data_IF_571559953699
#
_entry.id   IF_571559953699
#
_cell.length_a   1.000
_cell.length_b   1.000
_cell.length_c   1.000
_cell.angle_alpha   90.00
_cell.angle_beta   90.00
_cell.angle_gamma   90.00
#
_symmetry.space_group_name_H-M   'P 1'
#
loop_
_entity.id
_entity.type
_entity.pdbx_description
1 polymer ?
#
# COMPACT_ATOMS: atom_id res chain seq x y z
N UNK A 1 -70.66 74.00 -17.88
CA UNK A 1 -71.90 74.68 -17.92
C UNK A 1 -71.86 76.17 -17.36
N UNK A 2 -71.60 77.22 -18.64
CA UNK A 2 -71.71 78.01 -18.49
C UNK A 2 -72.45 78.81 -19.36
N UNK A 3 -73.67 79.02 -18.83
CA UNK A 3 -75.07 79.24 -20.13
C UNK A 3 -75.10 80.54 -20.42
N UNK A 4 -74.16 80.52 -21.50
CA UNK A 4 -74.36 81.83 -22.49
C UNK A 4 -75.30 81.42 -23.66
N UNK A 5 -76.30 81.36 -22.77
CA UNK A 5 -77.90 81.53 -23.68
C UNK A 5 -78.08 82.68 -24.42
N UNK A 6 -77.98 82.84 -25.50
CA UNK A 6 -78.00 84.22 -26.11
C UNK A 6 -78.75 85.30 -25.43
N UNK A 7 -78.31 86.22 -25.12
CA UNK A 7 -78.94 87.68 -25.21
C UNK A 7 -78.64 88.02 -26.08
N UNK A 8 -79.62 87.95 -27.37
CA UNK A 8 -79.77 89.09 -28.57
C UNK A 8 -80.99 89.74 -28.20
N UNK A 9 -81.01 90.39 -27.23
CA UNK A 9 -81.71 91.40 -27.17
C UNK A 9 -81.63 92.83 -28.10
N UNK A 10 -81.65 92.51 -29.36
CA UNK A 10 -81.88 93.65 -30.25
C UNK A 10 -82.84 94.46 -30.51
N UNK A 11 -83.54 95.24 -30.15
CA UNK A 11 -84.78 95.84 -30.23
C UNK A 11 -84.57 95.87 -32.00
N UNK A 12 -85.40 95.83 -32.59
CA UNK A 12 -85.77 95.91 -34.14
C UNK A 12 -85.96 97.19 -34.17
N UNK A 13 -84.67 97.63 -34.96
CA UNK A 13 -85.03 99.37 -35.35
C UNK A 13 -86.19 99.46 -36.31
N UNK A 14 -86.73 100.30 -36.18
CA UNK A 14 -87.92 101.01 -37.31
C UNK A 14 -87.27 101.32 -38.50
N UNK A 15 -87.70 100.47 -38.87
CA UNK A 15 -87.11 100.26 -40.64
C UNK A 15 -87.82 102.07 -41.79
N UNK A 16 -87.17 102.25 -42.60
CA UNK A 16 -87.63 103.54 -43.16
C UNK A 16 -88.14 102.69 -44.68
N UNK A 17 -87.72 101.80 -44.74
CA UNK A 17 -88.43 101.01 -46.40
C UNK A 17 -88.71 99.31 -45.89
N UNK A 18 -89.97 98.80 -46.31
CA UNK A 18 -89.53 97.26 -46.21
C UNK A 18 -88.59 96.68 -47.17
N UNK A 19 -87.33 97.42 -47.88
CA UNK A 19 -86.32 96.57 -48.13
C UNK A 19 -85.51 96.76 -47.07
N UNK A 20 -85.58 97.54 -47.13
CA UNK A 20 -84.19 97.82 -45.20
C UNK A 20 -84.49 96.49 -44.67
N UNK A 21 -85.65 96.72 -43.81
CA UNK A 21 -86.13 95.47 -43.07
C UNK A 21 -85.82 93.86 -43.48
N UNK A 22 -86.00 94.02 -44.92
CA UNK A 22 -85.66 92.37 -45.36
C UNK A 22 -84.02 92.50 -46.07
N UNK A 23 -83.35 93.43 -45.92
CA UNK A 23 -81.97 93.45 -45.89
C UNK A 23 -81.19 92.78 -44.60
N UNK A 24 -82.20 93.63 -43.27
CA UNK A 24 -81.41 93.45 -42.41
C UNK A 24 -81.89 91.82 -41.52
N UNK A 25 -83.03 91.35 -41.94
CA UNK A 25 -83.21 89.82 -41.70
C UNK A 25 -82.56 88.81 -42.37
N UNK A 26 -82.10 89.58 -43.89
CA UNK A 26 -81.27 88.65 -44.53
C UNK A 26 -79.61 88.67 -44.49
N UNK A 27 -79.45 89.95 -43.48
CA UNK A 27 -77.65 89.68 -43.02
C UNK A 27 -78.08 89.25 -41.70
N UNK A 28 -78.74 89.27 -40.94
CA UNK A 28 -78.81 88.47 -39.50
C UNK A 28 -78.97 87.48 -39.36
N UNK A 29 -79.55 86.94 -40.83
CA UNK A 29 -79.77 85.06 -40.58
C UNK A 29 -78.26 84.95 -41.44
N UNK A 30 -77.74 85.47 -42.23
CA UNK A 30 -76.37 85.44 -43.02
C UNK A 30 -75.29 85.43 -41.61
N UNK A 31 -75.17 86.08 -40.70
CA UNK A 31 -74.29 86.17 -39.64
C UNK A 31 -74.90 84.87 -38.49
N UNK A 32 -75.75 84.81 -38.69
CA UNK A 32 -76.07 82.92 -37.45
C UNK A 32 -75.69 82.32 -38.41
N UNK A 33 -76.19 82.10 -39.49
CA UNK A 33 -75.50 80.92 -40.27
C UNK A 33 -73.99 81.06 -40.22
N UNK A 34 -72.92 82.13 -40.65
CA UNK A 34 -71.68 81.89 -40.60
C UNK A 34 -71.58 81.53 -39.59
N UNK A 35 -71.61 82.01 -38.10
CA UNK A 35 -71.32 81.76 -36.63
C UNK A 35 -71.60 80.42 -36.09
N UNK A 36 -72.97 79.78 -36.56
CA UNK A 36 -73.22 78.33 -36.54
C UNK A 36 -72.13 77.02 -37.71
N UNK A 37 -71.80 78.13 -38.47
CA UNK A 37 -70.92 77.03 -39.13
C UNK A 37 -69.48 77.56 -38.68
N UNK A 38 -69.29 78.56 -38.53
CA UNK A 38 -67.76 78.64 -36.96
C UNK A 38 -67.95 77.51 -36.05
N UNK A 39 -68.75 77.56 -35.46
CA UNK A 39 -69.28 76.74 -34.49
C UNK A 39 -69.26 75.34 -34.93
N UNK A 40 -69.32 75.02 -35.67
CA UNK A 40 -69.35 73.64 -36.58
C UNK A 40 -67.81 72.86 -36.38
N UNK A 41 -67.47 74.37 -37.29
CA UNK A 41 -65.83 73.96 -37.60
C UNK A 41 -64.81 73.91 -35.91
N UNK A 42 -65.12 74.80 -35.52
CA UNK A 42 -64.38 74.49 -34.27
C UNK A 42 -64.74 72.73 -33.40
N UNK A 43 -66.16 72.59 -33.18
CA UNK A 43 -66.45 71.08 -32.76
C UNK A 43 -65.97 70.52 -33.04
N UNK A 44 -65.85 70.52 -35.05
CA UNK A 44 -65.24 69.39 -35.51
C UNK A 44 -63.82 69.28 -35.31
N UNK A 45 -63.04 70.79 -35.25
CA UNK A 45 -61.59 71.01 -34.38
C UNK A 45 -61.57 70.07 -33.82
N UNK A 46 -61.87 70.07 -32.09
CA UNK A 46 -61.98 69.41 -31.34
C UNK A 46 -62.08 68.22 -31.14
N UNK A 47 -63.34 67.62 -31.78
CA UNK A 47 -63.19 66.06 -32.19
C UNK A 47 -61.78 65.51 -32.84
N UNK A 48 -60.92 66.05 -33.91
CA UNK A 48 -60.00 65.79 -34.22
C UNK A 48 -59.10 65.51 -33.65
N UNK A 49 -58.87 66.46 -32.62
CA UNK A 49 -57.94 66.63 -32.14
C UNK A 49 -58.13 66.06 -30.88
N UNK A 50 -59.23 65.04 -30.34
CA UNK A 50 -59.28 64.38 -29.39
C UNK A 50 -59.35 62.61 -29.65
N UNK A 51 -59.29 62.94 -31.27
CA UNK A 51 -59.20 61.60 -32.06
C UNK A 51 -57.40 61.43 -32.02
N UNK A 52 -56.82 62.53 -32.23
CA UNK A 52 -55.12 62.16 -32.12
C UNK A 52 -54.88 61.88 -30.64
N UNK A 53 -55.04 62.83 -29.93
CA UNK A 53 -54.88 62.40 -28.38
C UNK A 53 -55.32 60.90 -27.66
N UNK A 54 -56.08 60.41 -28.37
CA UNK A 54 -56.46 59.01 -28.35
C UNK A 54 -55.94 57.71 -28.89
N UNK A 55 -55.65 58.18 -30.13
CA UNK A 55 -54.78 57.34 -31.06
C UNK A 55 -53.37 57.54 -30.46
N UNK A 56 -53.10 58.64 -29.54
CA UNK A 56 -51.25 59.07 -29.14
C UNK A 56 -51.39 58.20 -28.25
N UNK A 57 -52.50 57.95 -27.06
CA UNK A 57 -52.41 57.50 -25.90
C UNK A 57 -52.48 55.93 -26.19
N UNK A 58 -53.49 55.88 -26.83
CA UNK A 58 -53.44 54.18 -27.29
C UNK A 58 -52.16 53.34 -27.77
N UNK A 59 -51.50 54.32 -28.92
CA UNK A 59 -49.78 53.70 -28.92
C UNK A 59 -48.76 54.14 -27.99
N UNK A 60 -49.03 54.94 -27.02
CA UNK A 60 -48.35 54.59 -25.96
C UNK A 60 -48.25 54.04 -25.23
N UNK A 61 -49.76 53.07 -24.34
CA UNK A 61 -50.22 51.96 -24.17
C UNK A 61 -49.68 50.55 -24.68
N UNK A 62 -49.36 50.99 -25.98
CA UNK A 62 -48.78 49.52 -26.47
C UNK A 62 -47.31 49.69 -26.90
N UNK A 63 -46.97 50.52 -26.80
CA UNK A 63 -45.58 50.63 -26.62
C UNK A 63 -44.42 50.62 -24.73
N UNK A 64 -45.60 50.96 -23.86
CA UNK A 64 -45.66 50.53 -22.46
C UNK A 64 -45.82 49.10 -22.44
N UNK A 65 -47.15 48.66 -22.95
CA UNK A 65 -47.38 46.97 -22.77
C UNK A 65 -46.25 46.24 -23.70
N UNK A 66 -45.81 46.59 -24.75
CA UNK A 66 -44.26 45.86 -25.48
C UNK A 66 -42.79 46.14 -24.13
N UNK A 67 -42.66 46.88 -23.71
CA UNK A 67 -41.53 47.03 -23.12
C UNK A 67 -41.87 46.27 -21.93
N UNK A 68 -42.61 45.91 -21.25
CA UNK A 68 -43.22 45.32 -20.15
C UNK A 68 -42.80 44.04 -20.51
N UNK A 69 -43.60 43.50 -21.37
CA UNK A 69 -43.80 41.92 -21.74
C UNK A 69 -41.79 41.58 -22.54
N UNK A 70 -41.24 42.45 -22.79
CA UNK A 70 -40.06 42.17 -22.50
C UNK A 70 -39.26 42.08 -21.90
N UNK A 71 -39.15 43.00 -20.78
CA UNK A 71 -38.96 43.28 -19.44
C UNK A 71 -38.80 41.46 -18.53
N UNK A 72 -40.47 41.40 -18.92
CA UNK A 72 -40.60 40.18 -17.93
C UNK A 72 -40.45 38.50 -18.71
N UNK A 73 -39.80 38.98 -19.97
CA UNK A 73 -39.73 37.68 -20.97
C UNK A 73 -38.08 37.94 -20.41
N UNK A 74 -37.13 38.69 -20.17
CA UNK A 74 -35.58 38.79 -19.46
C UNK A 74 -35.60 38.61 -18.27
N UNK A 75 -36.35 39.10 -17.39
CA UNK A 75 -36.35 38.58 -15.91
C UNK A 75 -36.62 37.03 -16.07
N UNK A 76 -38.02 36.34 -16.91
CA UNK A 76 -38.05 35.13 -16.75
C UNK A 76 -36.68 33.90 -17.11
N UNK A 77 -35.75 34.41 -18.61
CA UNK A 77 -34.64 34.16 -18.61
C UNK A 77 -33.68 34.27 -17.95
N UNK A 78 -33.47 35.09 -17.01
CA UNK A 78 -32.15 35.77 -15.85
C UNK A 78 -32.50 34.44 -14.53
N UNK A 79 -34.01 33.89 -14.22
CA UNK A 79 -33.94 33.42 -13.61
C UNK A 79 -33.91 32.16 -13.85
N UNK A 80 -34.03 31.64 -15.03
CA UNK A 80 -33.76 29.85 -15.59
C UNK A 80 -32.59 30.01 -15.37
N UNK A 81 -31.39 30.47 -15.95
CA UNK A 81 -30.24 30.78 -16.26
C UNK A 81 -29.45 31.33 -14.63
N UNK A 82 -30.15 31.22 -13.36
CA UNK A 82 -29.56 31.66 -12.35
C UNK A 82 -29.88 30.23 -11.90
N UNK A 83 -30.82 29.35 -11.84
CA UNK A 83 -31.45 28.05 -11.40
C UNK A 83 -30.49 27.18 -11.76
N UNK A 84 -30.12 27.27 -12.97
CA UNK A 84 -29.25 26.49 -13.65
C UNK A 84 -28.10 26.75 -13.21
N UNK A 85 -27.07 27.67 -13.49
CA UNK A 85 -25.95 28.02 -12.91
C UNK A 85 -25.81 27.72 -10.93
N UNK A 86 -27.38 27.39 -10.39
CA UNK A 86 -27.22 27.32 -9.02
C UNK A 86 -26.97 25.70 -9.10
N UNK A 87 -27.50 25.33 -9.95
CA UNK A 87 -27.28 23.82 -10.25
C UNK A 87 -26.31 23.22 -10.50
N UNK A 88 -25.43 23.56 -11.03
CA UNK A 88 -24.42 23.50 -12.02
C UNK A 88 -23.43 23.38 -10.16
N UNK A 89 -23.76 24.66 -9.73
CA UNK A 89 -22.95 25.30 -8.47
C UNK A 89 -22.56 23.89 -7.14
N UNK A 90 -23.80 23.46 -6.90
CA UNK A 90 -24.36 22.63 -6.12
C UNK A 90 -23.67 21.43 -6.43
N UNK A 91 -23.74 20.66 -7.87
CA UNK A 91 -22.78 19.87 -8.60
C UNK A 91 -21.72 19.50 -7.99
N UNK A 92 -20.96 20.88 -8.57
CA UNK A 92 -19.40 21.17 -8.58
C UNK A 92 -19.04 20.84 -7.10
N UNK A 93 -19.91 21.21 -6.11
CA UNK A 93 -19.23 21.37 -4.89
C UNK A 93 -19.61 19.74 -4.05
N UNK A 94 -20.85 19.14 -4.68
CA UNK A 94 -20.75 17.60 -4.05
C UNK A 94 -19.49 16.78 -4.88
N UNK A 95 -19.48 17.05 -6.22
CA UNK A 95 -17.83 16.49 -6.86
C UNK A 95 -16.82 16.83 -6.16
N UNK A 96 -16.52 17.89 -5.67
CA UNK A 96 -15.85 17.83 -5.13
C UNK A 96 -15.22 17.61 -3.41
N UNK A 97 -15.99 17.85 -3.29
CA UNK A 97 -16.45 16.82 -1.56
C UNK A 97 -16.15 15.43 -2.01
N UNK A 98 -16.91 15.14 -2.40
CA UNK A 98 -16.85 13.55 -2.77
C UNK A 98 -15.08 12.97 -3.58
N UNK A 99 -14.64 13.98 -4.63
CA UNK A 99 -12.87 13.87 -4.83
C UNK A 99 -12.36 13.81 -3.62
N UNK A 100 -12.53 14.88 -2.96
CA UNK A 100 -11.86 15.30 -1.82
C UNK A 100 -12.23 14.12 -0.48
N UNK A 101 -13.07 13.73 -0.19
CA UNK A 101 -13.51 12.28 0.48
C UNK A 101 -12.73 11.07 -0.13
N UNK A 102 -12.40 10.90 -1.35
CA UNK A 102 -11.74 10.25 -1.76
C UNK A 102 -10.15 9.72 -1.82
N UNK A 103 -9.69 11.21 -2.09
CA UNK A 103 -8.64 11.52 -1.97
C UNK A 103 -7.79 11.23 -0.50
N UNK A 104 -8.64 11.63 0.48
CA UNK A 104 -8.23 11.76 2.14
C UNK A 104 -8.30 10.28 2.05
N UNK A 105 -9.02 9.51 1.56
CA UNK A 105 -9.21 8.18 2.40
C UNK A 105 -8.00 7.52 1.91
N UNK A 106 -7.62 7.51 0.07
CA UNK A 106 -6.63 7.10 -0.70
C UNK A 106 -5.01 7.54 0.64
N UNK A 107 -5.30 8.41 0.92
CA UNK A 107 -3.89 9.17 1.70
C UNK A 107 -3.83 8.55 3.25
N UNK A 108 -5.28 8.11 3.67
CA UNK A 108 -4.98 7.34 5.02
C UNK A 108 -3.97 5.97 4.38
N UNK A 109 -4.89 5.28 3.98
CA UNK A 109 -4.35 3.90 3.07
C UNK A 109 -3.35 3.86 2.82
N UNK A 110 -2.41 4.60 2.13
CA UNK A 110 -0.89 4.75 1.66
C UNK A 110 -0.51 5.21 2.47
N UNK A 111 -0.55 5.61 4.03
CA UNK A 111 0.27 6.35 4.88
C UNK A 111 -0.16 4.90 6.05
N UNK A 112 -1.11 4.08 5.92
CA UNK A 112 -0.92 3.01 6.86
C UNK A 112 -0.10 1.76 6.13
N UNK A 113 0.05 1.82 4.74
CA UNK A 113 0.17 0.67 4.15
C UNK A 113 1.87 0.92 4.45
N UNK A 114 2.85 2.17 4.69
CA UNK A 114 3.75 3.06 4.70
C UNK A 114 4.20 3.13 6.29
N UNK A 115 3.43 2.59 6.98
CA UNK A 115 3.92 2.84 8.81
C UNK A 115 3.73 1.30 8.85
N UNK A 116 3.14 0.08 8.43
CA UNK A 116 3.04 -1.30 8.02
C UNK A 116 4.70 -2.01 7.83
N UNK A 117 5.09 -1.15 6.56
CA UNK A 117 6.24 -1.69 5.89
C UNK A 117 7.26 -1.24 6.91
N UNK A 118 7.24 0.06 7.32
CA UNK A 118 8.25 0.44 8.77
C UNK A 118 8.85 -0.29 9.42
N UNK A 119 7.07 -0.69 10.27
CA UNK A 119 7.02 -1.84 11.60
C UNK A 119 7.45 -2.92 10.50
N UNK A 120 7.28 -3.60 9.72
CA UNK A 120 8.14 -5.25 8.92
C UNK A 120 9.68 -4.81 8.89
N UNK A 121 10.43 -3.20 8.80
CA UNK A 121 11.86 -2.92 8.26
C UNK A 121 12.22 -3.55 9.81
N UNK A 122 11.90 -2.43 10.28
CA UNK A 122 11.64 -2.68 12.11
C UNK A 122 12.09 -4.38 13.16
N UNK A 123 11.09 -5.34 12.48
CA UNK A 123 11.14 -6.27 13.12
C UNK A 123 11.87 -7.29 12.04
N UNK A 124 12.35 -6.72 10.68
CA UNK A 124 13.67 -7.85 9.92
C UNK A 124 14.76 -7.39 11.00
N UNK A 125 15.09 -5.85 11.06
CA UNK A 125 16.55 -5.44 11.48
C UNK A 125 16.56 -5.94 12.89
N UNK A 126 15.40 -6.40 13.73
CA UNK A 126 15.63 -6.93 14.88
C UNK A 126 16.09 -8.30 15.02
N UNK A 127 15.43 -9.07 14.09
CA UNK A 127 15.59 -10.22 13.51
C UNK A 127 17.01 -10.90 12.83
N UNK A 128 17.61 -9.85 12.28
CA UNK A 128 19.06 -9.43 11.53
C UNK A 128 19.84 -9.32 12.95
N UNK A 129 19.83 -9.19 13.91
CA UNK A 129 20.82 -9.14 15.09
C UNK A 129 20.72 -9.91 15.80
N UNK A 130 19.30 -10.82 15.91
CA UNK A 130 19.07 -12.07 16.67
C UNK A 130 20.12 -12.96 16.28
N UNK A 131 20.07 -13.35 14.43
CA UNK A 131 21.08 -14.19 13.77
C UNK A 131 22.53 -13.97 14.24
N UNK A 132 22.73 -12.47 14.02
CA UNK A 132 24.42 -12.03 13.98
C UNK A 132 24.75 -12.30 15.51
N UNK A 133 23.90 -12.40 16.93
CA UNK A 133 24.48 -12.80 18.39
C UNK A 133 24.54 -14.44 18.13
N UNK A 134 23.67 -15.06 17.39
CA UNK A 134 23.25 -16.22 17.08
C UNK A 134 24.56 -16.82 16.52
N UNK A 135 25.19 -16.35 15.45
CA UNK A 135 26.11 -16.61 14.58
C UNK A 135 27.80 -16.61 15.58
N UNK A 136 27.64 -15.55 16.04
CA UNK A 136 28.91 -15.52 17.17
C UNK A 136 28.57 -16.05 18.20
N UNK A 137 27.84 -16.68 18.74
CA UNK A 137 27.37 -17.92 19.83
C UNK A 137 28.02 -19.00 19.72
N UNK A 138 27.76 -19.57 18.29
CA UNK A 138 27.93 -20.14 17.01
C UNK A 138 30.05 -20.04 17.10
N UNK A 139 30.21 -19.66 17.05
CA UNK A 139 31.52 -19.20 16.34
C UNK A 139 32.68 -19.46 17.96
N UNK A 140 31.84 -18.94 18.46
CA UNK A 140 32.66 -19.14 19.73
C UNK A 140 32.78 -20.47 20.55
N UNK A 141 31.45 -21.50 20.96
CA UNK A 141 30.99 -22.63 20.90
C UNK A 141 32.19 -23.58 20.04
N UNK A 142 32.29 -22.69 18.60
CA UNK A 142 32.99 -23.77 18.21
C UNK A 142 34.84 -23.79 18.14
N UNK A 143 35.01 -22.42 18.09
CA UNK A 143 36.73 -22.06 19.33
C UNK A 143 37.20 -22.89 20.51
N UNK A 144 35.86 -22.45 21.08
CA UNK A 144 35.90 -23.57 22.49
C UNK A 144 36.10 -25.16 22.23
N UNK A 145 35.56 -25.20 21.32
CA UNK A 145 35.16 -26.95 21.03
C UNK A 145 36.60 -27.70 20.52
N UNK A 146 37.34 -26.87 19.01
CA UNK A 146 38.02 -26.87 18.75
C UNK A 146 39.93 -26.32 19.93
N UNK A 147 40.01 -25.40 20.53
CA UNK A 147 40.62 -25.79 21.71
C UNK A 147 40.69 -26.87 22.16
N UNK A 148 39.55 -27.64 22.71
CA UNK A 148 39.40 -28.94 23.60
C UNK A 148 39.39 -29.69 22.61
N UNK A 149 39.52 -29.60 21.26
CA UNK A 149 40.25 -31.14 20.51
C UNK A 149 41.50 -31.22 20.75
N UNK A 150 42.12 -30.15 20.55
CA UNK A 150 43.65 -29.58 20.36
C UNK A 150 44.16 -30.22 21.92
N UNK A 151 43.74 -29.79 22.67
CA UNK A 151 44.16 -30.42 24.30
C UNK A 151 43.86 -31.88 24.41
N UNK A 152 42.42 -32.40 23.41
CA UNK A 152 42.43 -33.74 23.54
C UNK A 152 44.01 -34.81 22.96
N UNK A 153 44.20 -33.73 21.53
CA UNK A 153 45.43 -34.41 20.73
C UNK A 153 46.90 -34.78 21.65
N UNK A 154 47.16 -33.19 22.22
CA UNK A 154 48.51 -33.24 22.71
C UNK A 154 48.42 -34.13 23.96
N UNK A 155 47.63 -34.88 24.80
CA UNK A 155 47.37 -35.33 25.95
C UNK A 155 47.18 -36.70 25.35
N UNK A 156 47.13 -37.18 24.11
CA UNK A 156 46.73 -38.61 23.25
C UNK A 156 48.45 -38.50 22.90
N UNK A 157 49.04 -37.62 22.18
CA UNK A 157 50.47 -37.49 22.06
C UNK A 157 51.39 -37.85 22.66
N UNK A 158 51.09 -37.04 24.03
CA UNK A 158 52.17 -37.68 25.51
C UNK A 158 51.96 -38.94 25.79
N UNK A 159 50.80 -39.66 25.62
CA UNK A 159 50.11 -41.38 26.29
C UNK A 159 51.10 -41.82 25.46
N UNK A 160 50.98 -41.45 23.87
CA UNK A 160 51.55 -42.46 23.02
C UNK A 160 53.28 -42.25 23.07
N UNK A 161 54.07 -41.27 23.63
CA UNK A 161 55.37 -41.16 23.73
C UNK A 161 55.40 -41.51 25.03
N UNK A 162 55.06 -41.68 26.19
CA UNK A 162 54.99 -42.69 27.16
C UNK A 162 54.84 -43.87 26.78
N UNK A 163 54.23 -44.52 26.54
CA UNK A 163 53.39 -45.58 25.74
C UNK A 163 55.02 -46.11 25.12
N UNK A 164 55.73 -45.55 24.24
CA UNK A 164 56.82 -46.01 23.15
C UNK A 164 58.20 -46.40 24.21
N UNK A 165 58.30 -44.93 25.42
CA UNK A 165 59.28 -45.10 26.35
C UNK A 165 59.32 -46.40 26.60
N UNK A 166 57.98 -46.99 27.19
CA UNK A 166 58.09 -48.13 28.35
C UNK A 166 57.81 -49.40 27.33
N UNK A 167 57.51 -49.47 26.04
CA UNK A 167 57.85 -50.37 25.32
C UNK A 167 59.86 -50.43 24.87
N UNK A 168 60.13 -49.48 24.96
CA UNK A 168 61.80 -49.53 24.64
C UNK A 168 62.08 -50.12 26.02
N UNK A 169 61.96 -49.80 27.35
CA UNK A 169 62.45 -50.39 28.33
C UNK A 169 61.55 -51.55 28.60
N UNK A 170 61.20 -52.14 28.18
CA UNK A 170 60.52 -53.76 28.10
C UNK A 170 61.55 -54.38 27.53
N UNK A 171 61.82 -53.92 26.00
CA UNK A 171 62.40 -54.21 24.91
C UNK A 171 63.63 -54.77 25.60
N UNK A 172 64.57 -53.57 26.34
CA UNK A 172 65.77 -53.75 27.07
C UNK A 172 65.81 -54.65 28.25
N UNK A 173 65.12 -54.56 28.52
CA UNK A 173 64.73 -55.94 30.17
C UNK A 173 64.61 -56.99 29.31
N UNK A 174 63.60 -57.47 28.21
CA UNK A 174 64.07 -58.70 27.64
C UNK A 174 65.15 -58.86 27.08
N UNK A 175 65.54 -58.40 26.42
CA UNK A 175 67.04 -58.41 25.94
C UNK A 175 67.65 -58.87 26.49
N UNK A 176 68.26 -57.77 27.86
CA UNK A 176 68.77 -58.29 29.19
C UNK A 176 68.72 -60.39 29.75
N UNK A 177 67.31 -60.24 29.67
CA UNK A 177 67.32 -61.46 29.99
C UNK A 177 67.35 -62.73 29.42
N UNK A 178 67.51 -62.01 28.35
CA UNK A 178 67.89 -63.45 26.66
C UNK A 178 69.37 -63.17 27.29
N UNK A 179 70.01 -62.09 27.57
CA UNK A 179 71.34 -62.72 27.82
C UNK A 179 72.17 -63.42 28.31
N UNK A 180 71.40 -63.42 30.03
CA UNK A 180 71.58 -63.71 31.18
C UNK A 180 70.87 -65.66 30.61
N UNK A 181 69.80 -65.51 29.95
CA UNK A 181 69.34 -66.80 29.92
C UNK A 181 70.29 -67.58 28.84
N UNK A 182 71.12 -66.97 27.83
CA UNK A 182 72.38 -67.53 27.30
C UNK A 182 73.58 -67.68 28.27
N UNK A 183 74.14 -66.72 28.98
CA UNK A 183 75.04 -66.76 29.99
C UNK A 183 74.87 -67.95 30.69
N UNK A 184 73.30 -68.05 31.38
CA UNK A 184 73.19 -69.58 32.12
C UNK A 184 72.92 -70.66 31.58
N UNK A 185 72.79 -70.81 30.48
CA UNK A 185 72.78 -71.47 29.54
C UNK A 185 74.27 -72.31 29.08
N UNK A 186 75.48 -71.39 28.79
CA UNK A 186 76.63 -71.31 28.84
C UNK A 186 77.16 -72.12 29.71
N UNK A 187 77.12 -70.69 31.09
CA UNK A 187 77.56 -71.90 32.42
C UNK A 187 77.55 -72.84 32.55
N UNK A 188 76.17 -73.64 32.39
CA UNK A 188 75.46 -75.05 32.34
C UNK A 188 75.94 -75.67 31.59
N UNK A 189 76.79 -75.51 30.22
CA UNK A 189 76.84 -76.43 29.11
C UNK A 189 78.56 -76.41 29.71
N UNK A 190 79.18 -75.17 30.25
CA UNK A 190 80.72 -75.04 30.84
C UNK A 190 80.70 -76.10 32.08
N UNK A 191 79.75 -76.27 33.10
CA UNK A 191 79.49 -77.41 34.38
C UNK A 191 79.60 -78.79 33.73
N UNK A 192 78.79 -79.01 32.13
CA UNK A 192 78.60 -80.26 31.84
C UNK A 192 79.75 -80.85 31.37
N UNK A 193 80.75 -79.95 30.76
CA UNK A 193 82.13 -80.08 30.15
C UNK A 193 82.67 -80.70 31.04
N UNK A 194 83.41 -79.79 32.34
CA UNK A 194 83.83 -79.83 33.61
C UNK A 194 83.11 -81.51 34.60
N UNK A 195 82.02 -81.73 34.19
CA UNK A 195 81.47 -83.33 34.98
C UNK A 195 81.39 -84.37 34.03
N UNK A 196 81.89 -83.94 32.67
CA UNK A 196 82.36 -84.91 31.65
C UNK A 196 84.32 -85.42 31.79
N UNK A 197 85.16 -84.37 32.57
CA UNK A 197 86.31 -84.84 32.90
C UNK A 197 86.27 -85.42 34.08
N UNK A 198 85.09 -85.64 34.20
CA UNK A 198 85.26 -86.68 35.99
C UNK A 198 83.93 -87.53 35.59
N UNK A 199 84.42 -88.98 36.20
CA UNK A 199 83.56 -89.77 35.71
C UNK A 199 82.50 -89.95 37.10
N UNK A 200 80.96 -89.67 36.60
CA UNK A 200 79.73 -90.24 37.14
C UNK A 200 79.28 -90.50 38.36
N UNK A 201 78.37 -89.55 39.23
CA UNK A 201 77.79 -89.57 39.52
C UNK A 201 76.00 -88.85 39.84
N UNK A 202 75.24 -89.19 39.43
CA UNK A 202 74.00 -88.97 39.91
C UNK A 202 72.99 -87.62 40.01
N UNK A 203 72.16 -87.58 39.19
CA UNK A 203 71.49 -86.53 38.80
C UNK A 203 70.24 -87.31 40.40
N UNK A 204 69.26 -86.73 40.72
CA UNK A 204 68.17 -86.17 40.50
C UNK A 204 67.08 -85.17 41.88
N UNK A 205 66.51 -83.99 41.45
CA UNK A 205 65.72 -83.28 41.31
C UNK A 205 64.53 -83.35 42.80
N UNK A 206 64.92 -82.09 43.41
CA UNK A 206 64.39 -80.88 42.92
C UNK A 206 62.65 -81.34 44.04
N UNK A 207 62.54 -80.61 44.63
CA UNK A 207 61.18 -79.21 44.28
C UNK A 207 60.70 -78.83 45.70
N UNK A 208 61.47 -77.76 46.38
CA UNK A 208 60.95 -77.28 47.38
C UNK A 208 59.84 -76.20 47.03
N UNK A 209 58.76 -76.08 48.04
CA UNK A 209 57.75 -75.71 47.08
C UNK A 209 56.58 -74.70 48.61
N UNK A 210 56.29 -73.40 48.46
CA UNK A 210 55.52 -72.89 49.33
C UNK A 210 57.03 -71.30 49.77
N UNK A 211 56.06 -70.32 50.34
CA UNK A 211 55.03 -70.08 50.54
C UNK A 211 54.17 -68.30 50.04
N UNK A 212 53.30 -68.41 49.62
CA UNK A 212 52.28 -66.71 50.13
C UNK A 212 52.33 -66.03 48.75
N UNK A 213 51.49 -66.25 48.28
CA UNK A 213 50.69 -64.96 47.18
C UNK A 213 49.40 -64.11 48.26
N UNK A 214 49.87 -62.72 48.36
CA UNK A 214 48.98 -61.73 48.94
C UNK A 214 47.95 -61.19 48.21
N UNK A 215 46.90 -61.34 48.40
CA UNK A 215 45.75 -60.33 47.99
C UNK A 215 44.78 -60.69 48.25
N UNK A 216 43.88 -60.25 49.26
CA UNK A 216 42.97 -59.71 48.97
C UNK A 216 42.18 -59.02 50.34
N UNK A 217 42.29 -57.47 50.71
CA UNK A 217 41.25 -57.29 51.78
C UNK A 217 40.62 -56.22 51.20
N UNK A 218 38.96 -56.19 51.37
CA UNK A 218 37.51 -55.41 50.94
C UNK A 218 38.06 -53.84 51.29
N UNK A 219 37.33 -53.12 50.94
CA UNK A 219 37.05 -51.80 51.57
C UNK A 219 35.77 -51.11 50.29
N UNK A 220 35.28 -50.65 50.69
CA UNK A 220 33.81 -50.31 50.56
C UNK A 220 33.76 -48.62 50.48
N UNK A 221 33.09 -48.04 49.93
CA UNK A 221 32.05 -46.81 49.62
C UNK A 221 31.54 -46.69 48.46
N UNK A 222 29.88 -46.53 49.21
CA UNK A 222 28.74 -46.11 48.33
C UNK A 222 29.30 -44.57 47.93
N UNK A 223 28.38 -44.36 46.82
CA UNK A 223 27.54 -43.47 46.67
C UNK A 223 26.51 -42.88 44.90
N UNK A 224 25.34 -43.24 45.11
CA UNK A 224 24.65 -42.78 44.49
C UNK A 224 24.41 -41.91 42.86
N UNK A 225 24.16 -42.26 41.44
CA UNK A 225 22.71 -41.46 41.64
C UNK A 225 22.35 -41.93 40.48
N UNK A 226 21.06 -42.46 39.59
CA UNK A 226 20.19 -42.33 38.64
C UNK A 226 20.62 -41.87 37.13
N UNK A 227 20.29 -42.79 36.03
CA UNK A 227 19.33 -42.42 35.24
C UNK A 227 18.99 -41.52 34.68
N UNK A 228 18.68 -41.22 33.14
CA UNK A 228 19.49 -42.18 32.36
C UNK A 228 19.49 -41.39 30.76
N UNK A 229 19.80 -41.75 29.94
CA UNK A 229 19.40 -43.02 28.63
C UNK A 229 18.74 -42.01 27.83
N UNK A 230 19.31 -41.74 26.57
CA UNK A 230 19.11 -41.87 25.08
C UNK A 230 20.13 -41.13 24.01
N UNK A 231 20.20 -41.47 23.10
CA UNK A 231 21.03 -41.81 22.29
C UNK A 231 21.74 -40.01 21.47
N UNK A 232 22.72 -39.97 21.23
CA UNK A 232 23.06 -38.95 20.22
C UNK A 232 23.68 -39.78 19.46
N UNK A 233 23.06 -39.89 17.81
CA UNK A 233 23.85 -40.15 16.58
C UNK A 233 24.62 -39.00 16.18
N UNK A 234 25.60 -39.32 15.84
CA UNK A 234 26.53 -38.97 15.23
C UNK A 234 26.03 -38.79 13.30
N UNK A 235 26.01 -37.07 12.82
CA UNK A 235 26.44 -36.93 11.41
C UNK A 235 27.08 -35.89 11.49
N UNK A 236 28.15 -35.93 10.67
CA UNK A 236 29.19 -35.05 10.44
C UNK A 236 28.75 -34.74 8.67
N UNK A 237 28.94 -33.18 8.68
CA UNK A 237 29.01 -33.32 7.12
C UNK A 237 30.21 -33.60 5.80
N UNK A 238 30.25 -33.87 5.23
CA UNK A 238 31.07 -34.17 4.10
C UNK A 238 30.07 -34.04 2.43
N UNK A 239 30.62 -33.23 1.64
CA UNK A 239 30.50 -33.44 0.30
C UNK A 239 29.04 -32.86 -0.19
N UNK A 240 29.39 -32.45 -1.58
CA UNK A 240 27.86 -32.00 -1.97
C UNK A 240 27.02 -33.26 -2.97
N UNK A 241 26.51 -33.58 -3.33
CA UNK A 241 25.22 -33.25 -4.63
C UNK A 241 24.13 -34.17 -3.64
N UNK A 242 23.09 -33.00 -4.81
CA UNK A 242 21.53 -33.07 -4.61
C UNK A 242 20.72 -34.70 -3.84
N UNK A 243 20.39 -34.09 -2.37
CA UNK A 243 19.50 -34.72 -1.30
C UNK A 243 18.10 -34.60 -2.30
N UNK A 244 17.43 -35.31 -1.93
CA UNK A 244 15.47 -35.52 -2.42
C UNK A 244 15.03 -35.02 -1.17
N UNK A 245 14.35 -33.58 -1.31
CA UNK A 245 13.61 -33.21 -0.19
C UNK A 245 12.75 -34.17 0.37
N UNK A 246 12.96 -34.62 1.95
CA UNK A 246 12.00 -35.08 2.62
C UNK A 246 10.66 -34.63 1.84
N UNK A 247 9.88 -35.31 2.38
CA UNK A 247 8.21 -35.94 2.00
C UNK A 247 7.21 -34.42 2.31
N UNK A 248 7.84 -34.04 3.83
CA UNK A 248 6.91 -32.77 4.54
C UNK A 248 7.41 -31.37 3.55
N UNK A 249 8.60 -31.62 3.49
CA UNK A 249 9.78 -30.30 2.89
C UNK A 249 9.70 -30.24 1.67
N UNK A 250 9.27 -31.38 0.39
CA UNK A 250 8.71 -31.56 -0.83
C UNK A 250 6.69 -30.71 -0.68
N UNK A 251 6.11 -30.78 0.09
CA UNK A 251 4.94 -30.34 0.16
C UNK A 251 4.68 -28.93 0.57
N UNK A 252 5.64 -28.63 1.25
CA UNK A 252 5.85 -27.38 1.75
C UNK A 252 6.08 -26.38 0.35
N UNK A 253 6.93 -26.65 -0.19
CA UNK A 253 7.91 -26.21 -0.95
C UNK A 253 6.52 -26.02 -2.79
N UNK A 254 5.92 -27.19 -2.36
CA UNK A 254 4.91 -27.14 -3.79
C UNK A 254 3.89 -26.26 -3.68
N UNK A 255 3.40 -26.40 -2.11
CA UNK A 255 2.43 -25.37 -1.99
C UNK A 255 2.42 -23.42 -1.70
N UNK A 256 4.23 -23.62 -1.86
CA UNK A 256 4.81 -22.08 -1.68
C UNK A 256 4.63 -21.45 -3.08
N UNK A 257 5.36 -22.21 -4.12
CA UNK A 257 5.12 -22.45 -5.20
C UNK A 257 3.37 -22.16 -6.05
N UNK A 258 2.82 -22.92 -5.68
CA UNK A 258 1.14 -22.80 -5.82
C UNK A 258 1.12 -21.41 -5.69
N UNK A 259 0.95 -20.83 -4.26
CA UNK A 259 0.92 -19.96 -4.29
C UNK A 259 1.20 -18.53 -4.37
N UNK A 260 2.51 -18.45 -4.75
CA UNK A 260 3.59 -17.82 -6.10
C UNK A 260 2.88 -17.44 -7.49
N UNK A 261 2.57 -18.81 -8.06
CA UNK A 261 1.72 -18.66 -9.17
C UNK A 261 0.19 -18.21 -9.49
N UNK A 262 -0.09 -18.46 -8.17
CA UNK A 262 -1.73 -17.88 -8.33
C UNK A 262 -1.73 -16.58 -7.92
N UNK A 263 -0.86 -15.81 -6.81
CA UNK A 263 -0.42 -14.41 -6.68
C UNK A 263 0.23 -13.87 -8.21
N UNK A 264 1.23 -14.95 -9.06
CA UNK A 264 1.15 -13.88 -10.55
C UNK A 264 0.43 -13.92 -11.55
N UNK A 265 -0.39 -14.53 -11.59
CA UNK A 265 -2.07 -14.93 -12.43
C UNK A 265 -2.77 -13.78 -11.92
N UNK A 266 -2.89 -13.52 -10.59
CA UNK A 266 -3.66 -12.61 -10.38
C UNK A 266 -3.07 -11.28 -10.74
N UNK A 267 -2.02 -11.23 -10.62
CA UNK A 267 -1.20 -9.70 -10.94
C UNK A 267 -1.22 -9.82 -12.71
N UNK A 268 -0.89 -10.49 -13.40
CA UNK A 268 -1.61 -10.62 -14.80
C UNK A 268 -2.54 -10.17 -15.66
N UNK A 269 -3.63 -10.63 -14.57
CA UNK A 269 -4.95 -10.52 -14.74
C UNK A 269 -5.67 -8.68 -14.52
N UNK A 270 -4.79 -8.76 -13.31
CA UNK A 270 -4.79 -6.83 -13.18
C UNK A 270 -3.63 -6.22 -14.12
N UNK A 271 -2.60 -6.78 -14.60
CA UNK A 271 -2.23 -5.62 -15.53
C UNK A 271 -3.03 -5.98 -16.72
N UNK A 272 -3.73 -6.69 -17.08
CA UNK A 272 -4.55 -6.80 -18.50
C UNK A 272 -5.02 -6.04 -18.25
N UNK A 273 -6.16 -6.10 -16.94
CA UNK A 273 -7.55 -4.75 -17.11
C UNK A 273 -6.82 -3.56 -17.22
N UNK A 274 -5.78 -3.05 -16.17
CA UNK A 274 -5.13 -1.84 -16.45
C UNK A 274 -4.81 -1.60 -18.23
N UNK A 275 -4.14 -2.38 -18.54
CA UNK A 275 -4.05 -2.00 -20.14
C UNK A 275 -4.87 -1.80 -21.11
N UNK A 276 -6.11 -2.59 -20.79
CA UNK A 276 -7.55 -2.31 -21.61
C UNK A 276 -8.27 -1.36 -21.24
N UNK A 277 -7.83 -0.99 -19.77
CA UNK A 277 -8.60 0.52 -19.49
C UNK A 277 -7.69 1.95 -20.20
N UNK A 278 -6.77 1.48 -20.46
CA UNK A 278 -5.57 2.49 -21.16
C UNK A 278 -6.21 2.27 -22.19
N UNK A 279 -6.23 1.48 -22.99
CA UNK A 279 -6.53 1.37 -24.75
C UNK A 279 -8.39 2.02 -24.62
N UNK A 280 -8.96 1.65 -23.67
CA UNK A 280 -10.66 2.17 -23.87
C UNK A 280 -10.01 4.06 -23.66
N UNK A 281 -9.50 4.61 -22.25
CA UNK A 281 -9.18 5.70 -21.98
C UNK A 281 -8.54 6.56 -23.57
N UNK A 282 -7.97 5.96 -24.26
CA UNK A 282 -7.49 6.62 -25.38
C UNK A 282 -8.47 6.86 -26.76
N UNK A 283 -9.39 5.49 -26.91
CA UNK A 283 -10.31 5.36 -27.69
C UNK A 283 -11.83 6.35 -27.76
N UNK A 284 -11.85 6.45 -26.14
CA UNK A 284 -12.55 8.11 -26.12
C UNK A 284 -12.35 9.38 -26.48
N UNK A 285 -10.98 10.14 -26.80
CA UNK A 285 -10.40 11.11 -26.51
C UNK A 285 -10.54 12.16 -28.17
N UNK A 286 -10.59 11.35 -29.12
CA UNK A 286 -10.73 12.03 -30.81
C UNK A 286 -12.21 12.52 -31.03
N UNK A 287 -13.12 13.66 -31.20
CA UNK A 287 -13.44 14.26 -31.60
C UNK A 287 -13.50 15.57 -31.23
N UNK A 288 -12.75 16.77 -31.68
CA UNK A 288 -13.10 17.79 -31.59
C UNK A 288 -13.85 18.24 -33.01
N UNK A 289 -15.23 18.38 -33.06
CA UNK A 289 -15.04 19.13 -34.25
C UNK A 289 -15.05 20.62 -33.94
N UNK A 290 -14.02 20.99 -35.19
CA UNK A 290 -13.73 22.61 -35.39
C UNK A 290 -14.00 22.97 -36.05
N UNK A 291 -15.63 23.32 -36.54
CA UNK A 291 -15.51 24.35 -37.63
C UNK A 291 -17.27 25.58 -36.63
N UNK A 292 -16.30 26.75 -36.55
CA UNK A 292 -17.45 27.96 -36.71
C UNK A 292 -16.53 28.66 -36.06
N UNK A 293 -15.85 29.83 -37.04
CA UNK A 293 -16.07 31.45 -37.05
C UNK A 293 -15.05 31.91 -38.05
N UNK A 294 -15.58 31.60 -39.22
CA UNK A 294 -15.15 33.09 -40.45
C UNK A 294 -16.12 32.63 -41.39
#
# INVERSE_FOLDING_TARGET
>A
MNADILIMDQGISSFSSKDEEIQYWKDLAVQFQSGLEEAREDTRQVERELEEFQENSHQLEKELETQLEQADKTIRELRTRNNRLQLDNDTLKDNYEQTKRQNNAQICELQATVSEYRNHEESLLKYIRELEQKNDDLERSHRAMMTSVTEFESKLNSAIERNALLESEQDEARAMVQRLKDEARDLRQEMKIRKCEVPDNDKCFERVRSPIDSNKLKVEMETQTAVPGSPLKMQQPRGGQNIPLTPPARISAMNIVGDLLRKVGALESKLASCRNASRESLQSGDTPTRDAYR
#
